data_IF_646454183582
#
_entry.id   IF_646454183582
#
_cell.length_a   1.000
_cell.length_b   1.000
_cell.length_c   1.000
_cell.angle_alpha   90.00
_cell.angle_beta   90.00
_cell.angle_gamma   90.00
#
_symmetry.space_group_name_H-M   'P 1'
#
loop_
_entity.id
_entity.type
_entity.pdbx_description
1 polymer ?
#
# COMPACT_ATOMS: atom_id res chain seq x y z
N UNK A 1 -26.86 -2.23 -17.23
CA UNK A 1 -26.14 -3.44 -16.84
C UNK A 1 -25.10 -3.83 -15.41
N UNK A 2 -25.81 -4.22 -14.34
CA UNK A 2 -25.07 -4.24 -13.20
C UNK A 2 -23.82 -5.60 -13.73
N UNK A 3 -23.05 -5.35 -13.26
CA UNK A 3 -22.02 -6.21 -12.94
C UNK A 3 -21.81 -6.78 -11.46
N UNK A 4 -22.18 -7.81 -11.69
CA UNK A 4 -22.00 -8.28 -10.36
C UNK A 4 -20.76 -8.39 -9.83
N UNK A 5 -20.83 -7.88 -8.76
CA UNK A 5 -19.43 -7.70 -8.40
C UNK A 5 -19.24 -8.90 -7.06
N UNK A 6 -18.38 -9.73 -8.04
CA UNK A 6 -17.72 -10.82 -7.57
C UNK A 6 -17.60 -10.57 -5.90
N UNK A 7 -18.00 -11.13 -5.21
CA UNK A 7 -17.79 -11.77 -3.16
C UNK A 7 -16.31 -12.21 -3.84
N UNK A 8 -15.27 -11.21 -3.78
CA UNK A 8 -14.03 -11.62 -3.18
C UNK A 8 -14.55 -11.49 -2.09
N UNK A 9 -13.68 -12.20 -0.35
CA UNK A 9 -13.98 -11.29 0.99
C UNK A 9 -12.87 -10.12 0.42
N UNK A 10 -12.93 -9.08 1.14
CA UNK A 10 -12.56 -8.25 1.43
C UNK A 10 -11.34 -8.66 2.40
N UNK A 11 -9.86 -8.71 1.88
CA UNK A 11 -8.91 -8.93 2.66
C UNK A 11 -8.57 -7.95 4.14
N UNK A 12 -8.85 -8.16 5.26
CA UNK A 12 -8.88 -7.49 6.17
C UNK A 12 -7.19 -7.37 6.39
N UNK A 13 -6.70 -5.52 6.23
CA UNK A 13 -5.58 -5.37 6.70
C UNK A 13 -4.97 -4.65 7.53
N UNK A 14 -4.32 -5.00 8.32
CA UNK A 14 -4.25 -4.36 9.88
C UNK A 14 -3.00 -3.45 10.06
N UNK A 15 -3.08 -2.45 10.24
CA UNK A 15 -1.93 -0.88 10.01
C UNK A 15 -1.61 -0.35 11.16
N UNK A 16 -0.24 -0.08 11.82
CA UNK A 16 -0.10 0.91 12.91
C UNK A 16 -1.09 2.43 12.61
N UNK A 17 -1.21 2.82 13.28
CA UNK A 17 -2.37 4.10 13.55
C UNK A 17 -1.25 5.06 13.97
N UNK A 18 -0.25 5.13 13.78
CA UNK A 18 0.81 6.48 13.77
C UNK A 18 1.12 6.48 12.97
N UNK A 19 1.45 7.66 12.47
CA UNK A 19 1.39 8.16 10.87
C UNK A 19 2.89 8.37 11.03
N UNK A 20 4.15 8.19 11.20
CA UNK A 20 5.52 8.04 10.92
C UNK A 20 6.01 7.47 9.68
N UNK A 21 4.93 6.15 9.86
CA UNK A 21 5.48 5.54 8.25
C UNK A 21 4.60 6.18 6.94
N UNK A 22 3.57 6.72 7.32
CA UNK A 22 2.85 7.69 6.00
C UNK A 22 3.86 8.48 5.09
N UNK A 23 4.77 9.00 5.83
CA UNK A 23 5.70 10.40 5.00
C UNK A 23 6.15 9.36 4.27
N UNK A 24 6.38 8.33 4.27
CA UNK A 24 6.99 7.10 3.34
C UNK A 24 6.00 6.96 2.23
N UNK A 25 4.33 6.87 2.06
CA UNK A 25 3.77 6.31 1.74
C UNK A 25 2.92 7.14 0.62
N UNK A 26 2.78 8.70 0.61
CA UNK A 26 2.00 9.55 0.35
C UNK A 26 2.55 10.01 -0.69
N UNK A 27 4.31 9.82 -1.28
CA UNK A 27 4.89 10.24 -2.07
C UNK A 27 4.66 9.08 -2.99
N UNK A 28 4.27 8.27 -2.63
CA UNK A 28 4.36 6.79 -3.44
C UNK A 28 2.89 7.17 -4.67
N UNK A 29 1.68 7.26 -4.06
CA UNK A 29 0.51 8.22 -4.63
C UNK A 29 0.44 8.98 -5.68
N UNK A 30 0.90 10.60 -4.90
CA UNK A 30 1.07 11.23 -5.85
C UNK A 30 1.93 11.68 -6.58
N UNK A 31 3.01 11.34 -6.03
CA UNK A 31 4.64 11.62 -6.69
C UNK A 31 5.42 10.75 -7.61
N UNK A 32 5.00 9.58 -7.32
CA UNK A 32 4.87 8.48 -8.43
C UNK A 32 4.18 7.29 -9.00
N UNK A 33 3.42 6.98 -8.29
CA UNK A 33 2.38 6.10 -9.21
C UNK A 33 1.33 6.77 -10.16
N UNK A 34 0.36 8.39 -9.61
CA UNK A 34 0.06 9.13 -10.23
C UNK A 34 1.10 9.53 -11.79
N UNK A 35 1.99 9.78 -11.29
CA UNK A 35 3.12 10.46 -13.05
C UNK A 35 3.51 9.50 -13.56
N UNK A 36 3.36 8.42 -13.02
CA UNK A 36 3.78 7.21 -13.86
C UNK A 36 2.57 7.02 -15.01
N UNK A 37 1.75 6.61 -14.00
CA UNK A 37 -0.07 6.48 -14.81
C UNK A 37 -0.15 7.47 -15.76
N UNK A 38 0.10 8.80 -15.44
CA UNK A 38 -0.08 9.94 -16.81
C UNK A 38 1.05 9.98 -17.43
N UNK A 39 2.45 9.20 -17.94
CA UNK A 39 3.10 9.24 -18.55
C UNK A 39 2.59 7.84 -19.23
N UNK A 40 2.39 6.86 -18.82
CA UNK A 40 1.70 5.59 -19.62
C UNK A 40 0.53 6.33 -20.24
N UNK A 41 -0.45 6.67 -19.82
CA UNK A 41 -1.73 7.04 -20.60
C UNK A 41 -1.50 8.37 -21.99
N UNK A 42 0.03 9.09 -21.57
CA UNK A 42 0.37 9.69 -22.81
C UNK A 42 0.61 9.06 -23.77
N UNK A 43 1.72 7.93 -23.02
CA UNK A 43 2.01 6.50 -24.35
C UNK A 43 1.28 6.21 -24.99
N UNK A 44 0.32 5.76 -24.55
CA UNK A 44 -0.50 4.76 -25.20
C UNK A 44 -1.50 5.82 -25.87
N UNK A 45 -2.13 6.89 -26.30
CA UNK A 45 -2.41 7.75 -26.97
C UNK A 45 -1.50 8.28 -28.27
N UNK A 46 -0.14 8.53 -27.97
CA UNK A 46 0.80 8.63 -28.69
C UNK A 46 1.94 8.36 -29.44
N UNK A 47 2.16 7.37 -28.73
CA UNK A 47 3.53 6.90 -29.20
C UNK A 47 3.05 4.82 -28.86
N UNK A 48 3.71 4.29 -27.79
CA UNK A 48 3.01 2.42 -27.53
C UNK A 48 2.71 2.63 -26.61
N UNK A 49 1.53 1.59 -26.52
CA UNK A 49 1.24 1.40 -25.13
C UNK A 49 1.77 0.86 -24.40
N UNK A 50 2.67 0.08 -24.54
CA UNK A 50 3.36 -0.79 -23.37
C UNK A 50 4.97 -0.43 -23.44
N UNK A 51 5.20 0.92 -23.49
CA UNK A 51 5.98 1.81 -23.58
C UNK A 51 6.62 1.78 -22.07
N UNK A 52 6.06 1.70 -21.07
CA UNK A 52 5.98 1.60 -19.65
C UNK A 52 5.66 -0.03 -18.88
N UNK A 53 5.51 -0.85 -19.67
CA UNK A 53 5.37 -2.06 -19.45
C UNK A 53 4.04 -2.64 -19.01
N UNK A 54 3.30 -1.33 -18.24
CA UNK A 54 1.76 -1.49 -17.42
C UNK A 54 0.66 -0.26 -18.18
N UNK A 55 -0.44 -0.85 -18.71
CA UNK A 55 -1.84 -0.09 -18.81
C UNK A 55 -1.59 1.21 -18.12
N UNK A 56 -1.97 1.92 -17.83
CA UNK A 56 -1.98 3.61 -17.17
C UNK A 56 -2.95 3.24 -15.63
N UNK A 57 -4.20 2.25 -16.70
CA UNK A 57 -5.29 1.83 -15.56
C UNK A 57 -4.80 0.97 -14.19
N UNK A 58 -3.55 0.29 -14.65
CA UNK A 58 -2.71 -0.66 -13.60
C UNK A 58 -1.96 0.04 -12.31
N UNK A 59 -1.67 1.26 -12.90
CA UNK A 59 -0.64 2.55 -12.01
C UNK A 59 -2.02 3.53 -11.10
N UNK A 60 -2.75 3.59 -11.98
CA UNK A 60 -3.71 4.44 -11.26
C UNK A 60 -4.72 3.58 -10.06
N UNK A 61 -4.62 2.26 -10.64
CA UNK A 61 -5.57 1.57 -9.60
C UNK A 61 -4.34 1.18 -8.64
N UNK A 62 -2.84 1.10 -8.89
CA UNK A 62 -2.70 0.96 -7.56
C UNK A 62 -2.21 2.77 -6.53
N UNK A 63 -2.47 3.52 -7.43
CA UNK A 63 -2.29 4.60 -6.52
C UNK A 63 -3.95 4.77 -5.72
N UNK A 64 -4.83 4.05 -6.89
CA UNK A 64 -6.26 4.18 -5.34
C UNK A 64 -5.84 3.28 -4.42
N UNK A 65 -5.29 2.89 -3.94
CA UNK A 65 -5.01 1.90 -3.02
C UNK A 65 -4.45 2.63 -2.14
N UNK A 66 -3.39 3.25 -2.48
CA UNK A 66 -2.58 4.24 -1.53
C UNK A 66 -3.04 5.54 -1.01
N UNK A 67 -4.19 6.01 -1.87
CA UNK A 67 -4.28 7.06 -1.62
C UNK A 67 -5.21 7.05 0.14
N UNK A 68 -6.18 5.97 -0.16
CA UNK A 68 -6.73 6.00 1.63
C UNK A 68 -5.89 6.24 2.36
N UNK A 69 -4.87 5.53 2.52
CA UNK A 69 -3.96 5.10 3.51
C UNK A 69 -3.45 6.58 4.21
N UNK A 70 -3.48 7.40 2.92
CA UNK A 70 -2.71 8.62 3.59
C UNK A 70 -3.81 9.77 3.77
N UNK A 71 -4.86 9.01 3.20
CA UNK A 71 -6.34 10.19 3.61
C UNK A 71 -6.94 9.66 5.17
N UNK A 72 -7.40 8.51 5.75
CA UNK A 72 -8.18 8.21 6.39
C UNK A 72 -7.19 7.88 7.80
N UNK A 73 -6.17 8.11 8.12
CA UNK A 73 -4.74 8.51 9.06
C UNK A 73 -5.27 9.80 9.66
N UNK A 74 -6.49 9.87 10.31
CA UNK A 74 -6.38 11.45 11.22
C UNK A 74 -5.21 11.83 11.57
N UNK A 75 -5.02 13.20 12.47
CA UNK A 75 -3.57 13.36 12.99
C UNK A 75 -3.77 12.18 14.73
N UNK A 76 -2.66 11.71 15.16
CA UNK A 76 -2.70 11.09 16.09
C UNK A 76 -3.79 11.09 17.04
N UNK A 77 -4.45 11.01 17.54
CA UNK A 77 -4.82 11.17 18.94
C UNK A 77 -3.87 11.28 20.15
N UNK A 78 -3.95 12.48 20.45
CA UNK A 78 -3.22 12.71 21.39
C UNK A 78 -2.73 11.86 22.69
N UNK A 79 -3.19 10.56 22.95
CA UNK A 79 -3.03 9.78 24.05
C UNK A 79 -1.69 8.75 23.80
N UNK A 80 -1.73 8.25 24.71
CA UNK A 80 -0.53 7.20 25.03
C UNK A 80 -1.14 5.88 25.04
N UNK A 81 -2.10 5.77 24.54
CA UNK A 81 -2.71 4.21 23.80
C UNK A 81 -2.21 3.76 22.43
N UNK A 82 -2.44 2.93 22.44
CA UNK A 82 -1.51 2.01 20.73
C UNK A 82 -2.94 2.40 19.71
N UNK A 83 -2.60 2.83 19.07
CA UNK A 83 -4.01 2.81 18.01
C UNK A 83 -3.21 2.15 16.84
N UNK A 84 -4.45 1.09 16.40
CA UNK A 84 -4.58 0.56 14.99
C UNK A 84 -5.65 1.02 13.68
N UNK A 85 -4.77 0.67 12.52
CA UNK A 85 -6.25 0.66 11.92
C UNK A 85 -6.21 -0.47 10.92
N UNK A 86 -7.66 -0.80 10.63
CA UNK A 86 -8.35 -1.74 9.96
C UNK A 86 -8.73 -1.55 8.84
N UNK A 87 -8.40 -2.07 7.84
CA UNK A 87 -8.76 -2.21 6.50
C UNK A 87 -9.37 -3.22 6.30
N UNK A 88 -10.13 -3.10 5.10
CA UNK A 88 -10.67 -4.10 4.34
C UNK A 88 -10.69 -4.08 2.52
N UNK A 89 -9.57 -4.68 2.19
CA UNK A 89 -9.34 -4.27 0.81
C UNK A 89 -9.70 -5.63 -0.21
N UNK A 90 -10.15 -5.59 -1.00
CA UNK A 90 -10.92 -6.04 -2.38
C UNK A 90 -9.19 -6.87 -2.75
N UNK A 91 -9.32 -8.30 -3.07
CA UNK A 91 -7.96 -8.89 -3.56
C UNK A 91 -7.23 -8.72 -4.78
N UNK A 92 -8.11 -7.98 -5.62
CA UNK A 92 -8.00 -7.90 -6.95
C UNK A 92 -7.54 -5.88 -6.74
N UNK A 93 -7.31 -5.62 -5.96
CA UNK A 93 -7.24 -4.01 -5.93
C UNK A 93 -5.52 -4.42 -5.37
N UNK A 94 -5.08 -5.44 -4.43
CA UNK A 94 -3.77 -5.76 -3.96
C UNK A 94 -3.13 -6.13 -5.11
N UNK A 95 -3.94 -6.59 -6.21
CA UNK A 95 -3.18 -7.44 -7.69
C UNK A 95 -2.33 -6.45 -8.34
N UNK A 96 -2.82 -5.05 -8.51
CA UNK A 96 -2.41 -3.98 -9.09
C UNK A 96 -0.77 -3.43 -8.06
N UNK A 97 -0.47 -3.70 -6.59
CA UNK A 97 0.25 -3.12 -6.12
C UNK A 97 1.41 -4.18 -6.65
N UNK A 98 0.94 -5.84 -6.29
CA UNK A 98 2.03 -7.00 -7.33
C UNK A 98 2.47 -6.83 -8.38
N UNK A 99 2.02 -6.05 -9.41
CA UNK A 99 1.98 -5.65 -11.00
C UNK A 99 3.37 -4.74 -11.21
N UNK A 100 2.77 -3.85 -10.11
CA UNK A 100 3.43 -2.39 -10.13
C UNK A 100 4.99 -2.73 -9.81
N UNK A 101 5.38 -3.31 -8.30
CA UNK A 101 6.00 -3.70 -7.51
C UNK A 101 6.45 -4.71 -8.64
N UNK A 102 6.06 -6.08 -9.20
CA UNK A 102 6.83 -6.71 -10.13
C UNK A 102 7.64 -6.12 -11.12
N UNK A 103 7.41 -5.17 -12.07
CA UNK A 103 7.59 -4.66 -12.99
C UNK A 103 8.52 -3.40 -12.50
N UNK A 104 8.71 -2.86 -11.49
CA UNK A 104 9.68 -1.82 -10.71
C UNK A 104 10.17 -2.58 -10.57
N UNK A 105 10.98 -3.98 -10.02
CA UNK A 105 12.14 -4.88 -9.84
C UNK A 105 12.85 -5.14 -11.06
N UNK A 106 11.91 -5.41 -11.68
CA UNK A 106 12.36 -6.14 -13.93
C UNK A 106 13.12 -4.45 -14.03
N UNK A 107 12.80 -3.21 -13.95
CA UNK A 107 13.64 -2.49 -14.40
C UNK A 107 14.28 -1.72 -13.57
N UNK A 108 14.78 -2.07 -12.15
CA UNK A 108 15.69 -1.86 -11.15
C UNK A 108 16.75 -3.16 -11.77
N UNK A 109 16.34 -3.93 -11.90
CA UNK A 109 17.23 -5.56 -12.69
C UNK A 109 17.60 -5.00 -13.73
N UNK A 110 17.22 -4.02 -14.51
CA UNK A 110 18.28 -3.70 -16.08
C UNK A 110 17.10 -4.33 -16.96
N UNK A 111 16.40 -5.09 -16.95
CA UNK A 111 15.53 -5.96 -17.85
C UNK A 111 15.68 -5.80 -19.07
N UNK A 112 15.78 -6.22 -20.17
CA UNK A 112 15.21 -6.20 -21.76
C UNK A 112 13.44 -5.41 -21.48
N UNK A 113 13.26 -3.87 -22.30
CA UNK A 113 12.01 -3.72 -22.55
C UNK A 113 11.55 -2.50 -21.12
N UNK A 114 12.31 -2.81 -20.26
CA UNK A 114 11.89 -1.63 -19.10
C UNK A 114 12.71 -0.39 -19.08
N UNK A 115 13.20 -0.13 -19.87
CA UNK A 115 14.33 0.84 -20.32
C UNK A 115 13.72 2.60 -19.63
N UNK A 116 12.32 2.64 -20.59
CA UNK A 116 11.98 3.63 -20.37
C UNK A 116 11.36 4.09 -18.77
N UNK A 117 10.60 2.90 -18.24
CA UNK A 117 10.25 2.85 -16.99
C UNK A 117 11.45 3.21 -15.84
N UNK A 118 12.94 2.49 -16.32
CA UNK A 118 14.20 2.82 -15.54
C UNK A 118 13.87 4.20 -15.29
N UNK A 119 14.67 4.57 -16.47
CA UNK A 119 14.88 6.11 -16.44
C UNK A 119 13.45 7.29 -15.86
N UNK A 120 12.56 6.88 -16.16
CA UNK A 120 11.41 7.48 -15.40
C UNK A 120 11.72 7.65 -13.76
N UNK A 121 11.38 6.28 -12.82
CA UNK A 121 11.56 5.92 -11.81
C UNK A 121 13.27 6.46 -11.39
N UNK A 122 14.14 6.58 -12.39
CA UNK A 122 16.00 7.67 -11.42
C UNK A 122 15.38 8.91 -11.60
N UNK A 123 14.52 9.33 -12.76
CA UNK A 123 14.03 10.75 -12.43
C UNK A 123 13.20 11.64 -11.50
N UNK A 124 12.60 10.69 -11.30
CA UNK A 124 11.50 10.53 -10.10
C UNK A 124 12.32 10.03 -8.59
N UNK A 125 13.64 9.47 -8.70
CA UNK A 125 14.42 9.17 -7.12
C UNK A 125 15.19 10.35 -7.16
N UNK A 126 15.33 11.08 -7.89
CA UNK A 126 15.92 12.31 -8.07
C UNK A 126 15.42 13.32 -7.23
N UNK A 127 14.02 13.35 -7.94
CA UNK A 127 12.87 14.85 -7.60
C UNK A 127 12.95 15.05 -6.33
N UNK A 128 12.95 13.54 -5.52
CA UNK A 128 12.92 13.37 -3.95
C UNK A 128 14.11 13.30 -3.17
N UNK A 129 15.46 13.19 -3.51
CA UNK A 129 16.67 13.49 -2.90
C UNK A 129 16.88 11.64 -2.15
N UNK A 130 16.31 10.94 -3.30
CA UNK A 130 16.33 9.50 -2.68
C UNK A 130 17.29 8.64 -3.52
N UNK A 131 17.79 7.36 -3.27
CA UNK A 131 18.17 6.41 -4.31
C UNK A 131 16.83 5.95 -5.09
N UNK A 132 17.74 5.58 -6.59
CA UNK A 132 16.40 5.31 -7.75
C UNK A 132 15.76 3.93 -6.91
N UNK A 133 16.43 2.47 -6.28
CA UNK A 133 15.67 1.71 -5.49
C UNK A 133 14.95 2.38 -3.99
N UNK A 134 14.72 3.36 -3.83
CA UNK A 134 13.95 3.63 -2.86
C UNK A 134 12.53 3.28 -2.73
N UNK A 135 12.36 3.87 -3.69
CA UNK A 135 10.42 3.46 -4.62
C UNK A 135 10.27 2.63 -4.48
N UNK A 136 11.07 1.56 -4.82
CA UNK A 136 10.85 -0.13 -5.09
C UNK A 136 10.71 0.26 -3.91
N UNK A 137 11.83 -0.42 -3.07
CA UNK A 137 11.98 -0.20 -1.84
C UNK A 137 10.37 -0.24 -0.66
N UNK A 138 10.33 0.89 -0.48
CA UNK A 138 8.91 1.62 -0.18
C UNK A 138 7.98 0.56 -0.53
N UNK A 139 7.55 0.41 -1.45
CA UNK A 139 6.33 -0.04 -2.35
C UNK A 139 6.11 -1.17 -1.96
N UNK A 140 7.27 -2.07 -1.89
CA UNK A 140 7.40 -3.26 -1.07
C UNK A 140 6.67 -3.21 0.38
N UNK A 141 7.86 -2.45 1.31
CA UNK A 141 7.07 -2.84 2.59
C UNK A 141 5.83 -2.08 2.75
N UNK A 142 5.17 -2.01 1.84
CA UNK A 142 3.63 -1.12 1.92
C UNK A 142 3.11 -2.51 1.26
N UNK A 143 3.49 -3.46 0.49
CA UNK A 143 2.77 -4.41 -0.39
C UNK A 143 2.71 -5.68 0.98
N UNK A 144 4.57 -5.52 1.47
CA UNK A 144 4.27 -6.70 2.74
C UNK A 144 3.27 -6.42 3.65
N UNK A 145 2.82 -5.15 4.14
CA UNK A 145 1.92 -4.69 5.34
C UNK A 145 0.76 -5.24 4.70
N UNK A 146 0.16 -4.71 3.58
CA UNK A 146 -1.04 -4.53 3.31
C UNK A 146 -1.37 -6.45 2.83
N UNK A 147 -0.61 -7.49 2.79
CA UNK A 147 -0.42 -8.93 2.37
C UNK A 147 -0.03 -9.54 4.02
N UNK A 148 0.35 -8.65 5.06
CA UNK A 148 0.12 -9.94 5.91
C UNK A 148 -1.02 -10.30 6.33
N UNK A 149 -1.23 -11.56 6.36
CA UNK A 149 -2.22 -12.84 6.27
C UNK A 149 -2.23 -13.65 7.50
N UNK A 150 -1.84 -13.21 8.48
CA UNK A 150 -1.87 -14.36 10.00
C UNK A 150 -2.98 -14.31 10.76
N UNK A 151 -3.07 -15.22 11.44
CA UNK A 151 -4.25 -15.40 12.40
C UNK A 151 -4.20 -14.32 13.46
N UNK A 152 -3.10 -13.77 13.58
CA UNK A 152 -3.08 -12.34 13.97
C UNK A 152 -3.97 -11.43 13.71
N UNK A 153 -3.66 -11.16 12.67
CA UNK A 153 -3.93 -9.92 12.00
C UNK A 153 -5.74 -10.46 11.77
N UNK A 154 -6.49 -11.55 11.66
CA UNK A 154 -7.73 -12.07 12.06
C UNK A 154 -8.04 -11.96 13.04
N UNK A 155 -7.09 -11.92 14.29
CA UNK A 155 -7.77 -11.72 15.69
C UNK A 155 -8.30 -10.18 16.32
N UNK A 156 -7.22 -9.56 15.23
CA UNK A 156 -7.03 -8.10 15.66
C UNK A 156 -7.74 -6.92 14.94
N UNK A 157 -8.17 -7.57 13.90
CA UNK A 157 -9.48 -7.12 13.09
C UNK A 157 -10.25 -7.62 13.74
N UNK A 158 -11.20 -8.63 13.98
CA UNK A 158 -12.25 -8.73 14.57
C UNK A 158 -12.16 -8.59 16.27
N UNK A 159 -11.28 -7.81 16.94
CA UNK A 159 -11.43 -7.18 18.07
C UNK A 159 -11.57 -5.50 17.93
N UNK A 160 -10.89 -4.92 16.92
CA UNK A 160 -11.17 -3.95 16.19
C UNK A 160 -12.57 -4.17 15.26
N UNK A 161 -13.63 -4.56 15.22
CA UNK A 161 -14.93 -4.50 14.83
C UNK A 161 -15.75 -4.85 15.85
N UNK A 162 -15.43 -5.29 16.63
CA UNK A 162 -15.71 -6.11 18.10
C UNK A 162 -16.33 -4.48 18.89
N UNK A 163 -14.88 -4.03 19.41
CA UNK A 163 -14.73 -2.65 20.02
C UNK A 163 -14.92 -1.55 19.85
N UNK A 164 -14.86 -0.96 18.51
CA UNK A 164 -14.87 0.05 17.54
C UNK A 164 -16.40 0.11 17.04
N UNK A 165 -16.83 -0.88 16.32
CA UNK A 165 -18.04 -0.35 15.91
C UNK A 165 -18.03 0.51 14.32
N UNK A 166 -16.27 0.35 13.54
CA UNK A 166 -16.53 1.38 13.26
C UNK A 166 -16.49 1.24 11.23
N UNK A 167 -16.71 1.22 10.28
CA UNK A 167 -16.21 1.34 9.39
C UNK A 167 -15.01 1.23 8.65
N UNK A 168 -14.93 0.34 7.82
CA UNK A 168 -13.16 0.04 7.61
C UNK A 168 -12.69 1.78 7.68
N UNK A 169 -11.45 2.03 7.75
CA UNK A 169 -10.52 3.17 7.40
C UNK A 169 -10.45 3.77 8.63
N UNK A 170 -11.31 3.76 10.15
CA UNK A 170 -10.74 4.37 11.47
C UNK A 170 -10.14 3.88 12.17
N UNK A 171 -8.88 4.84 13.19
CA UNK A 171 -8.34 4.37 14.00
C UNK A 171 -8.74 4.66 15.61
N UNK A 172 -8.66 3.55 15.66
CA UNK A 172 -9.14 3.36 17.30
C UNK A 172 -8.26 2.54 18.76
N UNK A 173 -8.61 2.35 19.61
CA UNK A 173 -7.62 1.68 20.61
C UNK A 173 -8.35 0.10 20.96
N UNK A 174 -7.17 -0.78 21.47
CA UNK A 174 -7.48 -2.06 21.08
C UNK A 174 -7.94 -2.50 22.52
N UNK A 175 -9.03 -3.46 22.50
CA UNK A 175 -9.15 -4.00 23.88
C UNK A 175 -7.83 -4.83 25.01
N UNK A 176 -7.39 -4.23 25.89
CA UNK A 176 -6.53 -4.93 26.47
C UNK A 176 -7.08 -6.23 26.84
N UNK A 177 -7.14 -6.95 26.34
CA UNK A 177 -6.66 -8.45 26.46
C UNK A 177 -5.26 -9.19 26.37
N UNK A 178 -5.19 -10.25 26.80
CA UNK A 178 -3.90 -10.93 26.29
C UNK A 178 -3.70 -11.44 25.10
N UNK A 179 -4.98 -12.00 24.71
CA UNK A 179 -4.71 -12.45 23.35
C UNK A 179 -4.99 -11.12 21.90
N UNK A 180 -5.18 -9.96 22.78
CA UNK A 180 -5.15 -8.99 21.82
C UNK A 180 -3.50 -8.12 21.73
N UNK A 181 -3.25 -8.31 23.13
CA UNK A 181 -1.64 -7.88 22.99
C UNK A 181 -0.85 -8.76 22.47
N UNK A 182 -1.22 -10.58 22.55
CA UNK A 182 0.29 -11.09 21.61
C UNK A 182 -0.12 -11.13 19.97
N UNK A 183 -1.69 -10.98 20.12
CA UNK A 183 -1.56 -10.96 18.25
C UNK A 183 -1.28 -9.62 18.07
N UNK A 184 -1.24 -8.28 18.75
CA UNK A 184 -0.36 -7.25 18.21
C UNK A 184 1.15 -7.36 18.21
N UNK A 185 1.55 -8.01 19.29
CA UNK A 185 2.81 -8.24 19.17
C UNK A 185 3.64 -9.05 17.94
N UNK A 186 2.87 -10.41 17.33
CA UNK A 186 3.05 -11.13 16.23
C UNK A 186 3.13 -9.85 14.91
N UNK A 187 1.62 -9.05 14.89
CA UNK A 187 1.80 -8.49 13.72
C UNK A 187 2.66 -7.35 13.57
N UNK A 188 3.29 -6.23 15.05
CA UNK A 188 4.29 -5.85 15.27
C UNK A 188 5.78 -6.61 14.35
N UNK A 189 5.80 -8.05 14.84
CA UNK A 189 6.99 -8.43 14.13
C UNK A 189 7.00 -8.98 12.96
N UNK A 190 5.80 -9.14 12.16
CA UNK A 190 5.74 -8.64 10.81
C UNK A 190 5.65 -7.38 10.29
N UNK A 191 5.40 -6.26 10.59
CA UNK A 191 6.00 -4.87 10.32
C UNK A 191 7.07 -4.70 10.42
N UNK A 192 7.89 -5.00 11.26
CA UNK A 192 9.67 -4.99 11.45
C UNK A 192 10.06 -6.15 10.74
N UNK A 193 9.60 -6.78 10.51
CA UNK A 193 10.11 -7.86 9.07
C UNK A 193 9.91 -7.51 8.15
N UNK A 194 8.87 -6.38 7.79
CA UNK A 194 8.62 -5.82 6.38
C UNK A 194 9.38 -4.27 6.67
N UNK A 195 9.84 -3.94 7.61
CA UNK A 195 11.15 -2.58 7.77
C UNK A 195 9.87 -1.42 8.18
N UNK A 196 8.99 -1.42 9.29
CA UNK A 196 8.53 -0.14 9.85
C UNK A 196 8.29 -0.41 11.32
N UNK A 197 8.68 0.11 11.97
CA UNK A 197 9.00 0.24 13.29
C UNK A 197 8.15 0.78 14.28
#
# INVERSE_FOLDING_TARGET
MVVSRLNCPDRQCVLPGDSSWLGGVRYLEDGVLRVIAGAAGVAAERFDEDRFVLAAAVFEGAAAVVGPLAGEMGEPAGGEDETIMVLALPAWELDYLWQVLTVFRRALAGEPGTADLRELLDDLADGFDGPPGQITEDLQRLAAMLTLDTPAVRTLAAAAVRSLGLPSGHTGPLPDTVAVREALEQVRAGWAAAGVR
#
